data_IF_780851034020
#
_entry.id   IF_780851034020
#
_cell.length_a   1.000
_cell.length_b   1.000
_cell.length_c   1.000
_cell.angle_alpha   90.00
_cell.angle_beta   90.00
_cell.angle_gamma   90.00
#
_symmetry.space_group_name_H-M   'P 1'
#
loop_
_entity.id
_entity.type
_entity.pdbx_description
1 polymer ?
#
# COMPACT_ATOMS: atom_id res chain seq x y z
N UNK A 1 30.12 -45.87 -77.70
CA UNK A 1 30.34 -44.74 -79.06
C UNK A 1 28.82 -44.66 -79.83
N UNK A 2 28.79 -43.04 -79.80
CA UNK A 2 28.03 -41.83 -80.84
C UNK A 2 27.14 -41.58 -80.07
N UNK A 3 26.40 -40.54 -79.59
CA UNK A 3 25.33 -40.21 -79.44
C UNK A 3 24.44 -39.83 -80.83
N UNK A 4 23.21 -39.47 -80.92
CA UNK A 4 22.71 -38.59 -81.41
C UNK A 4 21.71 -37.78 -80.19
N UNK A 5 20.97 -36.44 -79.57
CA UNK A 5 21.14 -35.37 -80.25
C UNK A 5 19.40 -35.59 -80.12
N UNK A 6 18.78 -33.90 -80.13
CA UNK A 6 18.42 -32.94 -78.84
C UNK A 6 17.01 -32.12 -78.86
N UNK A 7 17.09 -31.56 -77.96
CA UNK A 7 16.19 -29.83 -78.14
C UNK A 7 14.75 -29.86 -78.03
N UNK A 8 14.22 -28.87 -76.71
CA UNK A 8 12.97 -28.08 -76.92
C UNK A 8 12.42 -28.70 -75.84
N UNK A 9 12.22 -27.86 -75.18
CA UNK A 9 11.14 -27.11 -74.18
C UNK A 9 10.34 -26.40 -75.21
N UNK A 10 8.61 -26.24 -74.37
CA UNK A 10 8.79 -25.10 -73.15
C UNK A 10 6.96 -25.68 -72.91
N UNK A 11 6.78 -25.61 -71.27
CA UNK A 11 5.45 -25.55 -70.80
C UNK A 11 5.79 -24.70 -69.47
N UNK A 12 5.55 -23.79 -68.81
CA UNK A 12 5.02 -23.20 -67.98
C UNK A 12 3.85 -23.85 -67.27
N UNK A 13 3.53 -24.37 -66.03
CA UNK A 13 2.35 -24.53 -65.40
C UNK A 13 3.01 -23.78 -64.01
N UNK A 14 2.89 -22.26 -63.71
CA UNK A 14 2.68 -22.12 -62.45
C UNK A 14 1.79 -22.38 -61.30
N UNK A 15 2.30 -23.56 -60.45
CA UNK A 15 1.78 -23.91 -59.42
C UNK A 15 1.21 -22.93 -58.22
N UNK A 16 0.19 -22.55 -58.57
CA UNK A 16 0.18 -21.51 -56.58
C UNK A 16 0.06 -22.11 -55.40
N UNK A 17 1.24 -22.35 -54.81
CA UNK A 17 1.23 -22.83 -53.29
C UNK A 17 0.72 -21.84 -52.62
N UNK A 18 -0.39 -21.85 -52.03
CA UNK A 18 -1.00 -21.15 -50.64
C UNK A 18 -0.32 -21.97 -49.51
N UNK A 19 0.51 -20.93 -49.11
CA UNK A 19 0.95 -21.01 -48.03
C UNK A 19 -0.13 -20.33 -46.80
N UNK A 20 -0.91 -21.57 -46.08
CA UNK A 20 -1.01 -22.00 -44.64
C UNK A 20 0.01 -21.13 -44.08
N UNK A 21 -0.22 -19.83 -43.62
CA UNK A 21 0.29 -19.21 -42.29
C UNK A 21 -0.17 -19.67 -40.95
N UNK A 22 0.35 -20.84 -40.52
CA UNK A 22 -0.84 -21.47 -39.00
C UNK A 22 -0.23 -20.51 -38.51
N UNK A 23 -0.73 -19.14 -37.98
CA UNK A 23 -0.63 -18.57 -36.56
C UNK A 23 -0.78 -19.33 -35.38
N UNK A 24 0.63 -19.27 -35.18
CA UNK A 24 0.63 -19.62 -33.75
C UNK A 24 0.38 -18.69 -32.21
N UNK A 25 -1.22 -18.61 -32.18
CA UNK A 25 -1.13 -17.66 -31.33
C UNK A 25 -0.78 -18.53 -29.55
N UNK A 26 0.78 -17.96 -29.58
CA UNK A 26 1.66 -18.47 -28.35
C UNK A 26 -0.16 -18.06 -26.99
N UNK A 27 -0.42 -18.59 -26.15
CA UNK A 27 -0.81 -18.41 -25.17
C UNK A 27 -0.38 -17.50 -24.20
N UNK A 28 -0.58 -15.74 -23.88
CA UNK A 28 0.17 -15.41 -23.10
C UNK A 28 -0.47 -16.00 -22.02
N UNK A 29 0.84 -16.51 -21.38
CA UNK A 29 0.55 -17.47 -20.05
C UNK A 29 -0.02 -15.41 -19.03
N UNK A 30 -1.16 -16.00 -18.44
CA UNK A 30 -0.87 -15.06 -17.73
C UNK A 30 -0.82 -15.47 -16.48
N UNK A 31 0.23 -15.61 -15.72
CA UNK A 31 1.31 -15.79 -14.47
C UNK A 31 -0.02 -15.48 -13.57
N UNK A 32 -0.76 -15.99 -13.23
CA UNK A 32 -1.73 -16.62 -12.16
C UNK A 32 -1.16 -15.75 -10.73
N UNK A 33 -1.08 -14.75 -10.07
CA UNK A 33 -0.68 -14.49 -9.02
C UNK A 33 -0.93 -15.88 -8.01
N UNK A 34 -0.41 -16.68 -7.80
CA UNK A 34 -0.43 -17.53 -6.72
C UNK A 34 -0.13 -17.38 -5.49
N UNK A 35 -0.95 -16.35 -4.88
CA UNK A 35 -0.84 -15.68 -3.64
C UNK A 35 -1.74 -15.13 -2.84
N UNK A 36 -2.34 -14.56 -2.00
CA UNK A 36 -3.27 -13.62 -1.81
C UNK A 36 -2.40 -13.00 -1.69
N UNK A 37 -3.04 -11.40 -2.29
CA UNK A 37 -2.05 -10.23 -2.05
C UNK A 37 -1.87 -9.66 -0.70
N UNK A 38 -0.91 -9.00 -0.52
CA UNK A 38 -0.08 -8.50 0.05
C UNK A 38 0.93 -8.45 0.64
N UNK A 39 1.53 -8.54 2.16
CA UNK A 39 3.31 -9.12 2.65
C UNK A 39 3.03 -10.10 3.73
N UNK A 40 3.98 -11.31 3.79
CA UNK A 40 4.24 -12.06 4.87
C UNK A 40 5.77 -11.82 4.80
N UNK A 41 5.44 -11.43 6.35
CA UNK A 41 6.94 -10.86 7.30
C UNK A 41 6.74 -12.30 7.76
N UNK A 42 6.40 -13.08 8.43
CA UNK A 42 6.41 -14.27 8.74
C UNK A 42 7.13 -15.51 8.25
N UNK A 43 7.32 -15.31 6.73
CA UNK A 43 8.04 -16.10 6.17
C UNK A 43 9.39 -15.27 5.56
N UNK A 44 9.29 -14.47 6.58
CA UNK A 44 11.21 -13.83 5.76
C UNK A 44 12.10 -14.10 7.42
N UNK A 45 13.24 -13.77 7.78
CA UNK A 45 14.60 -13.84 8.61
C UNK A 45 14.63 -12.85 9.26
N UNK A 46 14.68 -13.12 10.43
CA UNK A 46 14.40 -12.18 11.40
C UNK A 46 16.48 -11.57 11.24
N UNK A 47 16.53 -9.82 11.29
CA UNK A 47 17.26 -9.27 11.23
C UNK A 47 17.76 -9.48 9.40
N UNK A 48 17.38 -9.94 8.26
CA UNK A 48 17.11 -9.79 7.06
C UNK A 48 16.72 -8.55 6.56
N UNK A 49 16.36 -8.53 5.35
CA UNK A 49 15.96 -7.53 4.42
C UNK A 49 14.48 -7.79 4.22
N UNK A 50 13.82 -6.37 4.46
CA UNK A 50 12.77 -5.92 4.05
C UNK A 50 11.93 -6.58 3.00
N UNK A 51 10.75 -6.94 2.88
CA UNK A 51 10.40 -7.56 1.69
C UNK A 51 10.89 -6.96 0.15
N UNK A 52 10.84 -7.80 -0.66
CA UNK A 52 10.72 -6.98 -1.98
C UNK A 52 10.05 -5.86 -2.04
N UNK A 53 10.30 -5.04 -3.09
CA UNK A 53 9.07 -3.71 -3.39
C UNK A 53 8.74 -2.61 -2.10
N UNK A 54 9.15 -3.15 -0.76
CA UNK A 54 9.08 -2.01 0.40
C UNK A 54 10.04 -0.97 0.24
N UNK A 55 9.58 0.17 0.77
CA UNK A 55 10.50 1.47 0.76
C UNK A 55 10.09 1.94 1.80
N UNK A 56 11.24 2.57 2.79
CA UNK A 56 10.63 3.59 3.66
C UNK A 56 10.84 4.97 3.01
N UNK A 57 10.06 5.33 2.95
CA UNK A 57 9.76 6.54 2.70
C UNK A 57 9.27 7.94 3.75
N UNK A 58 9.94 9.01 3.36
CA UNK A 58 10.03 10.39 4.33
C UNK A 58 8.06 10.92 4.20
N UNK A 59 7.65 10.92 5.59
CA UNK A 59 6.25 11.71 5.39
C UNK A 59 6.43 13.31 5.56
N UNK A 60 7.75 13.78 6.21
CA UNK A 60 8.23 15.03 6.29
C UNK A 60 9.41 15.47 5.94
N UNK A 61 9.77 16.02 5.36
CA UNK A 61 10.93 16.77 4.85
C UNK A 61 12.41 17.01 5.57
N UNK A 62 13.27 16.55 6.41
CA UNK A 62 14.01 16.58 6.93
C UNK A 62 13.78 16.25 8.42
N UNK A 63 12.87 15.15 8.63
CA UNK A 63 12.82 14.54 10.24
C UNK A 63 13.71 13.39 9.95
N UNK A 64 13.79 13.08 11.06
CA UNK A 64 14.24 10.95 10.92
C UNK A 64 13.31 10.24 10.44
N UNK A 65 13.87 9.22 10.24
CA UNK A 65 13.08 8.22 9.95
C UNK A 65 12.91 6.88 11.07
N UNK A 66 11.78 6.39 10.81
CA UNK A 66 11.51 5.35 11.84
C UNK A 66 12.23 4.26 11.22
N UNK A 67 12.70 3.20 12.13
CA UNK A 67 13.46 2.25 11.89
C UNK A 67 12.79 1.51 12.17
N UNK A 68 12.80 0.47 10.79
CA UNK A 68 11.95 -0.90 10.48
C UNK A 68 12.84 -2.19 10.41
N UNK A 69 12.60 -3.21 11.17
CA UNK A 69 13.93 -4.43 11.66
C UNK A 69 12.83 -5.71 11.25
N UNK A 70 13.06 -6.57 10.84
CA UNK A 70 12.39 -7.95 10.97
C UNK A 70 12.99 -8.78 12.59
N UNK A 71 12.18 -8.65 13.21
CA UNK A 71 12.51 -9.41 14.34
C UNK A 71 11.70 -10.62 14.74
N UNK A 72 11.92 -11.53 15.88
CA UNK A 72 11.30 -13.03 15.64
C UNK A 72 10.86 -12.71 17.37
N UNK A 73 9.05 -12.81 17.41
CA UNK A 73 8.16 -12.40 18.24
C UNK A 73 7.30 -13.90 18.63
N UNK A 74 8.09 -14.81 19.84
CA UNK A 74 7.69 -16.17 19.59
C UNK A 74 8.05 -16.66 18.65
N UNK A 75 7.62 -17.59 17.90
CA UNK A 75 7.59 -18.26 16.83
C UNK A 75 7.39 -17.90 15.35
N UNK A 76 7.02 -16.58 15.28
CA UNK A 76 6.71 -15.95 14.12
C UNK A 76 8.08 -14.50 13.84
N UNK A 77 8.04 -14.64 12.34
CA UNK A 77 8.61 -13.34 12.50
C UNK A 77 7.83 -12.19 12.14
N UNK A 78 8.29 -10.92 12.62
CA UNK A 78 6.79 -9.83 12.54
C UNK A 78 8.34 -8.64 12.07
N UNK A 79 7.47 -7.88 11.84
CA UNK A 79 8.42 -6.09 11.31
C UNK A 79 7.88 -5.39 12.65
N UNK A 80 8.87 -5.38 13.33
CA UNK A 80 9.29 -4.13 13.93
C UNK A 80 9.39 -2.26 13.98
N UNK A 81 8.58 -1.74 14.38
CA UNK A 81 8.98 -0.15 14.09
C UNK A 81 9.24 0.64 15.48
N UNK A 82 10.53 1.16 15.20
CA UNK A 82 10.99 1.94 16.47
C UNK A 82 11.10 3.29 16.28
N UNK A 83 10.25 4.54 16.22
CA UNK A 83 10.01 5.80 16.18
C UNK A 83 10.40 6.83 17.49
N UNK A 84 11.67 7.50 16.85
CA UNK A 84 12.15 8.48 17.81
C UNK A 84 12.27 9.36 17.70
N UNK A 85 11.36 10.53 17.79
CA UNK A 85 11.19 12.22 17.12
C UNK A 85 10.76 11.96 15.83
N UNK A 86 10.35 10.85 15.45
CA UNK A 86 10.59 10.13 14.03
C UNK A 86 9.03 10.36 13.18
N UNK A 87 9.42 10.62 12.15
CA UNK A 87 8.25 9.76 11.43
C UNK A 87 8.62 9.53 9.44
N UNK A 88 8.33 8.39 9.09
CA UNK A 88 8.24 7.42 7.85
C UNK A 88 7.23 6.38 8.05
N UNK A 89 6.98 6.10 6.27
CA UNK A 89 6.26 5.42 6.44
C UNK A 89 6.55 4.02 5.27
N UNK A 90 6.47 2.88 5.94
CA UNK A 90 7.43 1.93 4.98
C UNK A 90 6.05 1.23 3.89
N UNK A 91 6.34 1.51 2.73
CA UNK A 91 5.27 1.63 1.31
C UNK A 91 5.54 0.85 0.70
N UNK A 92 4.71 -0.19 0.41
CA UNK A 92 4.68 -1.15 -1.21
C UNK A 92 3.85 -0.36 -2.27
N UNK A 93 4.25 0.01 -3.31
CA UNK A 93 3.87 0.55 -4.52
C UNK A 93 2.81 -0.53 -5.08
N UNK A 94 1.58 -0.58 -5.61
CA UNK A 94 1.32 -1.78 -6.23
C UNK A 94 -0.41 -1.31 -6.52
N UNK A 95 -0.91 -1.96 -7.41
CA UNK A 95 -2.25 -1.87 -7.52
C UNK A 95 -2.98 -3.13 -7.36
N UNK A 96 -3.80 -3.12 -5.95
CA UNK A 96 -4.70 -4.17 -5.91
C UNK A 96 -5.89 -3.85 -6.07
N UNK A 97 -6.29 -4.66 -7.09
CA UNK A 97 -7.87 -4.78 -7.37
C UNK A 97 -8.82 -5.31 -5.88
N UNK A 98 -9.52 -4.69 -5.88
CA UNK A 98 -10.29 -4.22 -4.77
C UNK A 98 -11.33 -4.44 -4.88
N UNK A 99 -12.11 -4.86 -6.32
CA UNK A 99 -13.39 -5.46 -6.85
C UNK A 99 -12.95 -6.43 -6.13
N UNK A 100 -12.15 -7.47 -6.73
CA UNK A 100 -11.62 -8.38 -6.51
C UNK A 100 -11.13 -9.15 -4.57
N UNK A 101 -10.30 -8.16 -4.23
CA UNK A 101 -9.66 -8.21 -2.35
C UNK A 101 -10.24 -6.93 -1.96
N UNK A 102 -11.39 -6.43 -1.76
CA UNK A 102 -11.84 -5.72 -0.97
C UNK A 102 -11.67 -5.53 0.51
N UNK A 103 -11.55 -6.97 1.13
CA UNK A 103 -11.21 -6.87 2.50
C UNK A 103 -9.26 -6.93 2.76
N UNK A 104 -9.18 -6.12 4.04
CA UNK A 104 -7.34 -6.22 4.51
C UNK A 104 -7.77 -7.03 5.55
N UNK A 105 -6.98 -8.02 5.87
CA UNK A 105 -6.98 -8.46 7.22
C UNK A 105 -5.36 -8.19 7.96
N UNK A 106 -5.27 -7.64 9.29
CA UNK A 106 -4.01 -7.44 9.24
C UNK A 106 -3.74 -7.86 11.11
N UNK A 107 -2.48 -8.10 11.48
CA UNK A 107 -2.06 -7.55 13.07
C UNK A 107 -1.22 -6.55 13.25
N UNK A 108 -1.32 -5.78 14.63
CA UNK A 108 -0.56 -5.03 15.20
C UNK A 108 -0.14 -5.47 16.51
N UNK A 109 0.60 -4.45 17.09
CA UNK A 109 0.73 -4.75 18.27
C UNK A 109 1.64 -3.12 18.74
N UNK A 110 1.28 -2.58 19.41
CA UNK A 110 2.18 -1.13 20.07
C UNK A 110 2.49 -1.55 21.96
N UNK A 111 3.61 -1.00 21.93
CA UNK A 111 4.43 -0.74 23.66
C UNK A 111 3.10 -0.15 24.37
N UNK A 112 2.54 0.84 23.98
CA UNK A 112 1.93 1.22 24.39
C UNK A 112 1.08 2.54 23.93
N UNK A 113 0.32 3.67 24.64
CA UNK A 113 -0.17 4.78 24.09
C UNK A 113 1.19 5.62 24.45
N UNK A 114 1.29 7.14 23.27
CA UNK A 114 2.16 8.18 23.51
C UNK A 114 0.95 8.97 24.23
N UNK A 115 2.32 9.64 25.17
CA UNK A 115 2.02 10.33 25.92
C UNK A 115 1.58 11.79 25.49
N UNK A 116 0.61 12.51 25.47
CA UNK A 116 0.15 13.47 25.46
C UNK A 116 -0.24 13.61 23.38
N UNK A 117 -0.58 12.74 23.01
CA UNK A 117 -1.09 12.39 21.45
C UNK A 117 -2.32 12.58 21.79
N UNK A 118 -3.01 13.39 20.34
CA UNK A 118 -4.44 13.95 20.16
C UNK A 118 -4.27 13.37 19.00
N UNK A 119 -4.94 12.67 17.72
CA UNK A 119 -5.05 12.48 16.37
C UNK A 119 -6.11 14.39 15.89
N UNK A 120 -6.65 14.36 16.24
CA UNK A 120 -7.51 15.87 16.31
C UNK A 120 -6.65 17.00 16.14
N UNK A 121 -5.52 17.25 17.07
CA UNK A 121 -4.63 18.06 17.10
C UNK A 121 -3.23 17.64 16.48
N UNK A 122 -3.44 18.76 15.25
CA UNK A 122 -2.12 18.88 14.63
C UNK A 122 -0.42 18.71 15.25
N UNK A 123 -0.41 19.27 16.24
CA UNK A 123 0.61 19.28 16.88
C UNK A 123 0.95 18.55 17.79
N UNK A 124 -0.05 17.07 18.02
CA UNK A 124 0.35 16.24 18.68
C UNK A 124 -0.24 14.81 17.82
N UNK A 125 -0.44 14.98 16.55
CA UNK A 125 -1.06 13.53 15.49
C UNK A 125 0.26 12.60 15.09
N UNK A 126 0.49 11.75 16.43
CA UNK A 126 1.14 10.46 16.47
C UNK A 126 0.35 9.57 16.60
N UNK A 127 0.25 8.32 16.10
CA UNK A 127 0.49 7.14 16.62
C UNK A 127 1.02 6.14 16.83
N UNK A 128 0.93 5.48 17.36
CA UNK A 128 2.04 3.96 17.64
C UNK A 128 2.32 2.99 16.22
N UNK A 129 1.02 2.82 15.91
CA UNK A 129 0.71 2.41 14.70
C UNK A 129 -0.24 2.66 13.45
N UNK A 130 0.01 2.69 12.31
CA UNK A 130 -1.03 3.06 10.96
C UNK A 130 -0.60 1.98 9.87
N UNK A 131 -2.34 1.41 9.29
CA UNK A 131 -2.15 0.90 8.37
C UNK A 131 -2.51 2.19 6.79
N UNK A 132 -2.26 2.03 5.91
CA UNK A 132 -1.92 3.60 5.48
C UNK A 132 -2.58 2.92 3.81
N UNK A 133 -3.65 3.43 3.25
CA UNK A 133 -3.72 3.15 1.62
C UNK A 133 -3.94 4.07 0.90
N UNK A 134 -3.46 4.27 -0.09
CA UNK A 134 -3.01 5.81 -1.34
C UNK A 134 -3.95 5.13 -2.60
N UNK A 135 -4.64 6.31 -2.88
CA UNK A 135 -5.79 6.31 -3.64
C UNK A 135 -5.50 7.65 -5.43
N UNK A 136 -5.30 6.65 -5.91
CA UNK A 136 -5.63 7.90 -7.45
C UNK A 136 -7.08 8.54 -7.22
N UNK A 137 -7.64 8.93 -8.45
CA UNK A 137 -8.68 10.09 -8.73
C UNK A 137 -8.52 10.99 -9.55
N UNK A 138 -9.68 11.80 -9.68
CA UNK A 138 -9.73 12.64 -10.25
C UNK A 138 -9.85 14.12 -9.46
N UNK A 139 -8.47 14.38 -9.68
CA UNK A 139 -8.38 16.20 -8.94
C UNK A 139 -9.08 17.18 -9.05
N UNK A 140 -9.51 17.24 -10.30
CA UNK A 140 -10.69 18.10 -10.61
C UNK A 140 -11.47 18.11 -10.22
N UNK A 141 -12.27 16.78 -9.59
CA UNK A 141 -13.52 16.92 -8.91
C UNK A 141 -13.34 17.59 -7.39
N UNK A 142 -12.00 17.80 -6.78
CA UNK A 142 -11.70 18.46 -5.53
C UNK A 142 -12.61 20.05 -5.69
N UNK A 143 -12.68 19.66 -3.90
CA UNK A 143 -13.29 21.30 -3.63
C UNK A 143 -11.68 22.03 -4.13
N UNK A 144 -12.08 23.42 -4.62
CA UNK A 144 -10.89 24.76 -4.64
C UNK A 144 -10.16 24.76 -3.33
N UNK A 145 -10.41 24.72 -2.65
CA UNK A 145 -9.97 24.77 -1.23
C UNK A 145 -8.58 23.41 -1.06
N UNK A 146 -9.35 21.96 -1.17
CA UNK A 146 -8.36 21.06 -1.08
C UNK A 146 -7.24 21.21 -2.23
N UNK A 147 -8.00 21.32 -3.33
CA UNK A 147 -7.07 21.90 -4.46
C UNK A 147 -5.65 22.28 -4.26
N UNK A 148 -6.36 24.11 -3.77
CA UNK A 148 -5.28 24.87 -2.88
C UNK A 148 -4.46 24.68 -2.26
N UNK A 149 -4.82 23.66 -1.37
CA UNK A 149 -4.07 22.76 0.05
C UNK A 149 -3.28 22.34 -0.90
N UNK A 150 -3.28 21.18 -1.71
CA UNK A 150 -2.54 20.28 -1.91
C UNK A 150 -1.58 21.03 -3.18
N UNK A 151 -1.71 22.26 -3.47
CA UNK A 151 -0.45 22.92 -4.47
C UNK A 151 0.39 23.45 -3.60
N UNK A 152 0.12 24.05 -2.13
CA UNK A 152 0.58 24.50 -1.39
C UNK A 152 1.97 23.49 -0.73
N UNK A 153 0.94 22.15 -0.49
CA UNK A 153 1.78 21.30 -0.49
C UNK A 153 2.69 20.73 -0.91
N UNK A 154 2.21 20.59 -2.52
CA UNK A 154 3.44 20.54 -3.53
C UNK A 154 4.30 21.47 -3.53
N UNK A 155 4.65 22.15 -3.42
CA UNK A 155 5.75 24.17 -3.35
C UNK A 155 6.39 23.61 -2.27
N UNK A 156 6.05 23.48 -1.40
CA UNK A 156 6.76 23.60 0.16
C UNK A 156 7.33 21.86 0.28
N UNK A 157 6.65 20.88 -0.01
CA UNK A 157 6.88 19.90 0.18
C UNK A 157 7.63 19.08 -1.04
N UNK A 158 7.28 19.60 -2.41
CA UNK A 158 8.11 18.79 -3.94
C UNK A 158 7.27 17.62 -4.07
N UNK A 159 6.56 16.93 -3.12
CA UNK A 159 5.64 15.78 -3.97
C UNK A 159 4.36 15.80 -4.39
N UNK A 160 3.19 15.76 -5.44
CA UNK A 160 2.18 15.72 -5.51
C UNK A 160 1.38 14.98 -4.17
N UNK A 161 0.53 15.47 -3.84
CA UNK A 161 0.19 14.40 -2.95
C UNK A 161 -1.15 13.63 -3.51
N UNK A 162 -1.62 12.66 -2.87
CA UNK A 162 -2.97 11.62 -3.92
C UNK A 162 -3.88 12.20 -3.70
N UNK A 163 -4.60 11.72 -4.01
CA UNK A 163 -6.11 11.79 -4.27
C UNK A 163 -7.32 12.18 -3.29
N UNK A 164 -6.56 10.42 -1.97
CA UNK A 164 -6.88 10.18 -1.28
C UNK A 164 -5.86 9.49 -0.43
N UNK A 165 -6.39 9.48 0.88
CA UNK A 165 -5.52 8.62 2.07
C UNK A 165 -6.23 7.96 2.81
N UNK A 166 -6.16 6.82 2.85
CA UNK A 166 -7.37 6.19 4.00
C UNK A 166 -6.09 5.66 5.24
N UNK A 167 -6.51 5.86 6.58
CA UNK A 167 -5.39 5.17 7.21
C UNK A 167 -6.67 4.69 8.86
N UNK A 168 -6.07 3.56 8.87
CA UNK A 168 -6.46 2.83 10.17
C UNK A 168 -5.52 3.30 11.41
N UNK A 169 -6.08 4.17 12.46
CA UNK A 169 -4.74 4.21 13.42
C UNK A 169 -5.61 3.30 14.82
N UNK A 170 -4.05 3.63 15.42
CA UNK A 170 -4.55 2.89 17.04
C UNK A 170 -4.46 4.55 17.89
N UNK A 171 -5.76 4.72 18.28
CA UNK A 171 -5.51 6.27 19.03
C UNK A 171 -6.48 5.86 20.26
N UNK A 172 -6.05 6.42 21.30
CA UNK A 172 -6.54 6.59 22.90
C UNK A 172 -7.73 7.53 22.85
N UNK A 173 -7.83 8.57 22.12
CA UNK A 173 -8.85 9.66 22.76
C UNK A 173 -9.87 9.35 21.58
N UNK A 174 -9.78 8.51 20.95
CA UNK A 174 -11.35 8.06 20.25
C UNK A 174 -11.64 6.76 20.93
N UNK A 175 -12.50 6.34 20.44
CA UNK A 175 -13.05 4.94 20.44
C UNK A 175 -13.02 4.37 19.10
N UNK A 176 -12.41 2.86 18.53
CA UNK A 176 -12.62 2.39 17.52
C UNK A 176 -14.45 2.45 16.26
N UNK A 177 -14.10 2.88 15.39
CA UNK A 177 -14.84 3.29 14.86
C UNK A 177 -15.17 4.51 14.46
N UNK A 178 -14.87 5.95 15.34
CA UNK A 178 -14.28 7.26 15.32
C UNK A 178 -13.83 7.20 13.97
N UNK A 179 -13.98 8.14 12.80
CA UNK A 179 -13.39 8.78 11.81
C UNK A 179 -12.87 10.45 12.18
N UNK A 180 -11.90 10.78 12.63
CA UNK A 180 -10.75 11.97 12.61
C UNK A 180 -10.08 12.53 10.71
N UNK A 181 -10.77 13.69 10.44
CA UNK A 181 -10.03 13.86 9.82
C UNK A 181 -8.64 14.49 9.82
N UNK A 182 -7.54 14.51 9.08
CA UNK A 182 -6.19 14.97 9.30
C UNK A 182 -6.21 16.19 9.34
N UNK A 183 -5.64 16.82 10.51
CA UNK A 183 -5.81 18.38 10.81
C UNK A 183 -5.17 19.27 9.59
N UNK A 184 -4.16 18.78 8.77
CA UNK A 184 -4.29 19.45 7.45
C UNK A 184 -4.90 19.28 6.31
N UNK A 185 -5.85 18.53 6.43
CA UNK A 185 -6.85 18.25 5.03
C UNK A 185 -7.46 17.00 5.30
N UNK A 186 -8.45 17.45 4.81
CA UNK A 186 -9.67 16.38 4.59
C UNK A 186 -9.53 15.59 3.51
N UNK A 187 -8.43 15.13 2.57
CA UNK A 187 -7.72 14.38 1.80
C UNK A 187 -7.37 12.88 2.42
N UNK A 188 -6.99 13.55 3.78
CA UNK A 188 -6.58 12.26 4.52
C UNK A 188 -7.38 11.68 5.75
N UNK A 189 -8.36 10.36 5.78
CA UNK A 189 -9.15 9.84 6.44
C UNK A 189 -8.65 9.26 7.32
N UNK A 190 -8.69 9.08 8.91
CA UNK A 190 -7.88 7.95 9.64
C UNK A 190 -9.48 7.59 10.67
N UNK A 191 -9.72 6.16 10.51
CA UNK A 191 -10.62 5.55 11.41
C UNK A 191 -9.91 4.48 12.76
N UNK A 192 -10.01 5.07 13.36
CA UNK A 192 -9.58 4.44 14.79
C UNK A 192 -10.26 2.70 14.82
N UNK A 193 -9.19 2.04 14.82
CA UNK A 193 -9.35 0.17 15.21
C UNK A 193 -8.78 -0.03 16.56
N UNK A 194 -7.69 0.78 16.90
CA UNK A 194 -7.14 -0.09 17.90
C UNK A 194 -6.70 0.93 18.84
N UNK A 195 -6.73 0.84 20.17
CA UNK A 195 -6.46 1.63 21.51
C UNK A 195 -7.03 1.83 22.55
N UNK A 196 -7.66 0.81 22.69
CA UNK A 196 -8.70 0.55 23.80
C UNK A 196 -7.82 0.16 25.42
N UNK A 197 -8.35 0.43 26.21
CA UNK A 197 -7.97 0.01 27.68
C UNK A 197 -7.80 -1.32 27.33
N UNK A 198 -6.34 -1.94 27.50
CA UNK A 198 -6.12 -2.82 27.77
C UNK A 198 -5.02 -3.61 26.41
N UNK A 199 -5.11 -2.87 25.01
CA UNK A 199 -4.80 -3.24 23.94
C UNK A 199 -3.12 -3.16 24.28
N UNK A 200 -2.96 -2.21 24.87
CA UNK A 200 -1.19 -1.92 25.17
C UNK A 200 -0.70 -3.20 25.39
N UNK A 201 0.29 -3.65 24.71
CA UNK A 201 1.13 -4.85 25.16
C UNK A 201 0.75 -6.34 24.02
N UNK A 202 -0.48 -6.34 24.04
CA UNK A 202 -1.56 -6.73 23.04
C UNK A 202 -1.25 -6.85 21.19
N UNK A 203 -1.53 -8.18 20.93
CA UNK A 203 -1.32 -8.11 19.40
C UNK A 203 -3.31 -8.38 19.03
N UNK A 204 -3.44 -7.01 18.39
CA UNK A 204 -4.81 -6.89 17.58
C UNK A 204 -4.52 -7.42 16.42
N UNK A 205 -5.63 -7.80 15.90
CA UNK A 205 -6.02 -9.19 14.78
C UNK A 205 -7.42 -8.68 14.16
N UNK A 206 -7.40 -7.65 12.97
CA UNK A 206 -7.89 -6.80 12.87
C UNK A 206 -8.64 -7.05 11.33
N UNK A 207 -9.59 -6.51 10.83
CA UNK A 207 -10.15 -7.17 9.65
C UNK A 207 -11.31 -5.64 8.95
N UNK A 208 -11.00 -5.16 7.76
CA UNK A 208 -11.80 -4.11 7.33
C UNK A 208 -11.93 -4.02 5.57
N UNK A 209 -13.18 -3.83 5.34
CA UNK A 209 -13.59 -3.52 3.99
C UNK A 209 -12.93 -1.85 3.71
N UNK A 210 -12.36 -2.24 2.96
CA UNK A 210 -11.52 -1.01 2.11
C UNK A 210 -12.20 0.02 1.90
N UNK A 211 -13.24 -0.43 0.37
CA UNK A 211 -14.12 0.36 -0.37
C UNK A 211 -15.18 0.59 0.50
N UNK A 212 -16.45 -0.25 1.33
CA UNK A 212 -16.84 0.73 2.15
C UNK A 212 -16.36 1.41 2.92
N UNK A 213 -15.48 1.34 3.50
CA UNK A 213 -14.92 2.34 4.85
C UNK A 213 -14.88 3.47 4.08
N UNK A 214 -13.54 3.26 2.71
CA UNK A 214 -13.67 4.79 1.75
C UNK A 214 -14.63 5.54 1.31
N UNK A 215 -16.29 4.93 1.14
CA UNK A 215 -17.28 5.15 0.80
C UNK A 215 -17.88 6.30 1.80
N UNK A 216 -17.73 5.50 3.46
CA UNK A 216 -18.18 5.82 3.94
C UNK A 216 -17.26 7.46 4.61
N UNK A 217 -16.50 7.64 4.11
CA UNK A 217 -15.58 8.60 4.79
C UNK A 217 -15.29 9.61 3.70
N UNK A 218 -15.63 9.18 2.69
CA UNK A 218 -14.99 10.07 1.26
C UNK A 218 -16.17 10.43 0.72
N UNK A 219 -17.63 9.81 0.64
CA UNK A 219 -18.83 10.01 0.39
C UNK A 219 -18.80 9.87 -0.97
N UNK A 220 -17.47 8.87 -1.82
CA UNK A 220 -17.94 8.41 -3.23
C UNK A 220 -16.92 7.06 -3.40
N UNK A 221 -16.94 6.28 -3.91
CA UNK A 221 -16.53 4.90 -4.64
C UNK A 221 -14.59 5.60 -4.67
N UNK A 222 -13.75 4.56 -4.30
CA UNK A 222 -12.62 4.41 -4.37
C UNK A 222 -11.92 4.50 -5.60
N UNK A 223 -11.17 5.60 -6.08
CA UNK A 223 -9.81 5.24 -7.40
C UNK A 223 -9.49 4.30 -7.20
N UNK A 224 -8.37 3.97 -8.26
CA UNK A 224 -7.21 3.12 -8.52
C UNK A 224 -6.69 3.12 -6.76
N UNK A 225 -6.31 1.81 -5.67
CA UNK A 225 -5.42 1.82 -4.91
C UNK A 225 -3.75 1.64 -5.93
N UNK A 226 -3.27 3.01 -5.29
CA UNK A 226 -1.68 3.07 -5.97
C UNK A 226 -0.79 2.57 -4.89
N UNK A 227 -0.54 2.24 -4.07
CA UNK A 227 -0.32 1.80 -2.18
C UNK A 227 -0.70 1.46 -1.30
N UNK A 228 0.02 0.99 -0.53
CA UNK A 228 -0.50 0.76 1.06
C UNK A 228 0.75 0.57 1.42
N UNK A 229 0.67 0.27 3.28
CA UNK A 229 2.46 0.88 4.27
C UNK A 229 1.71 0.64 5.57
N UNK A 230 2.80 0.98 6.22
CA UNK A 230 2.82 1.10 7.97
C UNK A 230 3.35 2.71 7.81
N UNK A 231 2.74 3.13 9.26
CA UNK A 231 3.84 4.46 9.71
C UNK A 231 3.78 4.13 11.00
N UNK A 232 4.55 4.59 11.60
CA UNK A 232 4.56 4.82 12.93
C UNK A 232 5.64 6.09 13.14
N UNK A 233 5.09 6.97 14.34
CA UNK A 233 5.66 8.53 13.67
C UNK A 233 5.74 8.85 15.46
N UNK A 234 6.33 9.58 16.01
CA UNK A 234 6.46 11.00 16.88
C UNK A 234 7.15 12.27 16.66
N UNK A 235 6.61 12.59 15.82
CA UNK A 235 7.58 13.48 15.51
C UNK A 235 7.28 14.77 15.97
N UNK A 236 5.44 14.83 16.00
CA UNK A 236 4.74 15.77 16.51
C UNK A 236 4.76 15.93 18.24
N UNK A 237 4.77 15.12 19.21
CA UNK A 237 5.09 14.87 20.31
C UNK A 237 6.36 14.85 21.24
N UNK A 238 7.49 14.53 20.24
CA UNK A 238 9.04 14.45 20.30
C UNK A 238 9.14 13.38 21.55
N UNK A 239 8.73 12.47 21.42
CA UNK A 239 8.61 11.20 22.16
C UNK A 239 9.41 9.67 21.40
N UNK A 240 9.18 8.71 22.20
CA UNK A 240 9.63 7.86 21.47
C UNK A 240 8.37 6.31 21.66
N UNK A 241 8.22 5.62 20.70
CA UNK A 241 7.49 4.50 20.79
C UNK A 241 7.82 3.14 19.71
N UNK A 242 7.08 1.86 19.90
CA UNK A 242 7.56 0.86 19.03
C UNK A 242 6.91 0.41 18.82
N UNK A 243 5.98 0.13 17.80
CA UNK A 243 4.89 -1.12 17.40
C UNK A 243 5.73 -2.54 16.70
N UNK A 244 5.13 -3.36 16.78
CA UNK A 244 5.03 -4.67 15.42
C UNK A 244 4.18 -4.99 14.81
N UNK A 245 3.94 -5.25 13.27
CA UNK A 245 3.04 -5.53 12.59
C UNK A 245 3.66 -7.54 12.38
N UNK A 246 2.37 -7.60 11.86
CA UNK A 246 1.99 -8.46 11.58
C UNK A 246 1.78 -9.20 9.74
N UNK A 247 2.02 -10.02 8.77
CA UNK A 247 0.99 -10.20 7.97
C UNK A 247 -0.29 -9.22 7.23
N UNK A 248 0.31 -8.94 6.54
CA UNK A 248 -1.06 -7.86 5.43
C UNK A 248 -1.63 -8.94 4.18
N UNK A 249 -3.28 -8.87 4.69
CA UNK A 249 -3.72 -10.22 3.39
C UNK A 249 -4.60 -9.18 2.81
N UNK A 250 -4.70 -8.84 1.89
CA UNK A 250 -6.01 -8.73 0.58
C UNK A 250 -6.61 -9.67 0.29
N UNK A 251 -8.01 -10.05 0.51
CA UNK A 251 -8.57 -11.18 0.67
C UNK A 251 -10.48 -11.00 -0.08
N UNK A 252 -10.76 -11.70 -0.69
CA UNK A 252 -11.88 -12.04 -1.12
C UNK A 252 -13.15 -11.42 -0.18
N UNK A 253 -14.44 -11.52 -0.58
CA UNK A 253 -15.77 -11.08 0.48
C UNK A 253 -16.23 -12.43 0.82
#
# INVERSE_FOLDING_TARGET
MHLPSPSQSPGRAASRVALCIALLVSPLGTLAQNGTPGVSFSTAEAGGSLPAGWKNLPVVKGKPMTRYTLVRDGHTIVLQADADHSASALMHEGDIDLNQTPVVSWRWKAEGPIEGADNRTGSKEDAPARLVFVFDGDKSKLSMFDRASMEVAKRLGGQDLPYATLMYIWSTTAAPGTVIPNPHTGRVQMIVVSGQPGDAGQWQSLRRNIVQDYEKVFHEPPGRMTGYGLLTDTDNTATTTRAWYGDIQFLGQ
#
